data_IF_223898964162
#
_entry.id   IF_223898964162
#
_cell.length_a   1.000
_cell.length_b   1.000
_cell.length_c   1.000
_cell.angle_alpha   90.00
_cell.angle_beta   90.00
_cell.angle_gamma   90.00
#
_symmetry.space_group_name_H-M   'P 1'
#
loop_
_entity.id
_entity.type
_entity.pdbx_description
1 polymer ?
#
# COMPACT_ATOMS: atom_id res chain seq x y z
N UNK A 1 -0.18 -29.42 3.83
CA UNK A 1 0.72 -30.55 2.65
C UNK A 1 1.52 -29.07 1.90
N UNK A 2 2.81 -29.77 1.83
CA UNK A 2 4.05 -29.16 1.83
C UNK A 2 3.88 -28.96 -0.31
N UNK A 3 3.74 -28.85 -1.21
CA UNK A 3 3.73 -29.10 -2.63
C UNK A 3 4.90 -29.33 -3.16
N UNK A 4 4.97 -30.40 -3.94
CA UNK A 4 6.45 -30.63 -5.04
C UNK A 4 7.43 -29.46 -4.56
N UNK A 5 8.92 -29.64 -4.32
CA UNK A 5 10.14 -28.92 -4.32
C UNK A 5 9.97 -28.02 -5.75
N UNK A 6 9.82 -28.61 -7.17
CA UNK A 6 9.55 -27.61 -8.10
C UNK A 6 8.76 -26.34 -7.94
N UNK A 7 7.47 -26.99 -7.66
CA UNK A 7 6.24 -25.90 -7.60
C UNK A 7 6.58 -24.80 -6.43
N UNK A 8 7.46 -25.03 -4.87
CA UNK A 8 7.65 -24.02 -4.56
C UNK A 8 9.15 -22.75 -4.96
N UNK A 9 9.67 -23.82 -6.05
CA UNK A 9 11.14 -23.23 -6.24
C UNK A 9 9.95 -22.12 -7.36
N UNK A 10 9.19 -22.45 -8.01
CA UNK A 10 8.56 -21.62 -9.21
C UNK A 10 7.94 -20.01 -8.26
N UNK A 11 6.85 -20.76 -7.11
CA UNK A 11 6.34 -19.68 -6.20
C UNK A 11 7.26 -19.08 -5.98
N UNK A 12 8.58 -18.85 -5.48
CA UNK A 12 9.62 -18.07 -4.46
C UNK A 12 10.23 -17.25 -5.80
N UNK A 13 10.64 -17.93 -7.27
CA UNK A 13 11.19 -16.85 -8.18
C UNK A 13 9.73 -16.38 -8.64
N UNK A 14 8.58 -16.55 -8.84
CA UNK A 14 7.61 -15.81 -9.19
C UNK A 14 7.02 -14.37 -7.89
N UNK A 15 7.42 -14.88 -6.41
CA UNK A 15 7.34 -13.74 -5.87
C UNK A 15 8.47 -12.69 -5.62
N UNK A 16 10.03 -13.68 -6.17
CA UNK A 16 10.91 -12.58 -6.28
C UNK A 16 10.85 -11.59 -7.29
N UNK A 17 10.58 -11.63 -8.39
CA UNK A 17 10.18 -11.17 -9.50
C UNK A 17 8.83 -9.80 -9.77
N UNK A 18 7.84 -10.33 -8.77
CA UNK A 18 6.68 -9.36 -8.21
C UNK A 18 7.14 -8.34 -7.34
N UNK A 19 7.01 -9.08 -6.53
CA UNK A 19 7.61 -7.94 -5.33
C UNK A 19 8.84 -7.47 -4.75
N UNK A 20 10.42 -8.10 -5.37
CA UNK A 20 11.60 -7.49 -5.65
C UNK A 20 11.76 -6.81 -7.07
N UNK A 21 11.67 -7.35 -7.48
CA UNK A 21 12.36 -7.39 -9.40
C UNK A 21 11.53 -5.89 -9.72
N UNK A 22 10.16 -5.90 -10.15
CA UNK A 22 9.24 -5.19 -10.40
C UNK A 22 9.21 -3.90 -9.77
N UNK A 23 9.67 -3.47 -8.41
CA UNK A 23 9.16 -2.28 -7.61
C UNK A 23 10.93 -1.88 -8.19
N UNK A 24 11.87 -2.83 -8.20
CA UNK A 24 13.05 -1.85 -8.23
C UNK A 24 13.60 -1.55 -9.42
N UNK A 25 12.86 -2.56 -11.02
CA UNK A 25 12.71 -1.72 -12.09
C UNK A 25 11.73 -0.63 -12.00
N UNK A 26 11.05 -0.30 -11.44
CA UNK A 26 10.25 1.37 -11.35
C UNK A 26 10.67 2.09 -11.01
N UNK A 27 11.33 1.59 -9.70
CA UNK A 27 12.62 2.73 -9.06
C UNK A 27 13.35 3.28 -9.91
N UNK A 28 14.05 2.23 -10.28
CA UNK A 28 15.61 2.76 -11.18
C UNK A 28 15.60 3.19 -12.47
N UNK A 29 14.55 2.51 -13.12
CA UNK A 29 14.59 2.14 -14.52
C UNK A 29 13.54 3.16 -14.90
N UNK A 30 12.26 3.13 -14.91
CA UNK A 30 11.09 4.09 -15.45
C UNK A 30 10.61 5.76 -14.78
N UNK A 31 10.46 6.34 -15.84
CA UNK A 31 10.16 7.26 -15.56
C UNK A 31 8.82 7.26 -13.98
N UNK A 32 9.23 8.49 -13.16
CA UNK A 32 8.08 8.29 -12.32
C UNK A 32 6.40 8.78 -12.75
N UNK A 33 6.40 9.41 -14.13
CA UNK A 33 5.11 9.27 -14.55
C UNK A 33 4.54 8.08 -14.45
N UNK A 34 5.33 6.79 -14.80
CA UNK A 34 4.81 6.08 -15.26
C UNK A 34 4.37 4.81 -14.13
N UNK A 35 4.49 5.39 -12.98
CA UNK A 35 4.09 4.99 -11.53
C UNK A 35 2.63 4.13 -11.68
N UNK A 36 1.58 5.56 -11.95
CA UNK A 36 -0.09 4.89 -12.28
C UNK A 36 -0.21 3.74 -13.36
N UNK A 37 0.60 3.79 -14.38
CA UNK A 37 0.54 2.47 -15.09
C UNK A 37 1.27 1.51 -15.05
N UNK A 38 2.34 1.42 -14.27
CA UNK A 38 3.16 0.36 -13.71
C UNK A 38 2.04 0.01 -12.63
N UNK A 39 1.82 0.29 -11.85
CA UNK A 39 0.22 0.20 -10.82
C UNK A 39 -0.65 -1.16 -11.19
N UNK A 40 -1.10 0.00 -12.73
CA UNK A 40 -2.65 -0.37 -13.26
C UNK A 40 -1.79 -1.90 -14.05
N UNK A 41 -1.13 -2.12 -14.56
CA UNK A 41 -0.55 -3.28 -15.04
C UNK A 41 -0.28 -4.40 -14.04
N UNK A 42 0.26 -4.18 -12.88
CA UNK A 42 0.92 -4.85 -11.87
C UNK A 42 -0.63 -5.49 -11.05
N UNK A 43 -1.30 -4.29 -10.93
CA UNK A 43 -2.88 -5.18 -10.75
C UNK A 43 -3.68 -6.24 -11.58
N UNK A 44 -3.61 -5.52 -12.76
CA UNK A 44 -4.20 -6.43 -13.61
C UNK A 44 -3.60 -8.05 -13.51
N UNK A 45 -2.07 -8.23 -14.00
CA UNK A 45 -1.55 -9.18 -13.51
C UNK A 45 -1.98 -10.09 -12.63
N UNK A 46 -1.72 -9.36 -10.94
CA UNK A 46 -1.93 -9.67 -9.49
C UNK A 46 -3.62 -10.34 -9.54
N UNK A 47 -4.48 -9.18 -10.58
CA UNK A 47 -5.65 -10.57 -10.48
C UNK A 47 -5.95 -11.35 -11.01
N UNK A 48 -5.00 -11.50 -12.03
CA UNK A 48 -5.08 -12.49 -12.84
C UNK A 48 -4.72 -13.88 -11.82
N UNK A 49 -3.47 -13.34 -10.81
CA UNK A 49 -2.43 -14.69 -10.62
C UNK A 49 -3.32 -14.50 -9.35
N UNK A 50 -4.37 -13.90 -8.70
CA UNK A 50 -5.18 -14.59 -7.40
C UNK A 50 -5.97 -15.17 -8.19
N UNK A 51 -6.78 -14.91 -9.57
CA UNK A 51 -8.22 -15.73 -9.59
C UNK A 51 -7.28 -17.49 -10.00
N UNK A 52 -6.16 -17.46 -10.52
CA UNK A 52 -5.56 -18.45 -10.34
C UNK A 52 -4.92 -19.29 -9.53
N UNK A 53 -5.04 -18.77 -8.08
CA UNK A 53 -4.72 -19.35 -6.83
C UNK A 53 -5.40 -20.16 -6.33
N UNK A 54 -5.41 -21.51 -5.96
CA UNK A 54 -6.16 -22.42 -5.63
C UNK A 54 -6.73 -22.23 -4.57
N UNK A 55 -7.71 -22.92 -4.46
CA UNK A 55 -8.70 -22.14 -3.12
C UNK A 55 -9.24 -21.04 -3.03
N UNK A 56 -8.80 -20.04 -3.54
CA UNK A 56 -9.03 -18.48 -3.51
C UNK A 56 -10.68 -18.09 -3.87
N UNK A 57 -11.28 -17.40 -3.47
CA UNK A 57 -12.26 -16.99 -4.25
C UNK A 57 -12.39 -15.37 -3.69
N UNK A 58 -13.25 -14.94 -5.06
CA UNK A 58 -13.26 -13.37 -4.97
C UNK A 58 -14.25 -12.99 -3.68
N UNK A 59 -15.35 -13.83 -2.96
CA UNK A 59 -16.43 -13.50 -1.98
C UNK A 59 -15.27 -13.27 -0.86
N UNK A 60 -14.63 -14.09 -0.56
CA UNK A 60 -13.61 -13.79 0.81
C UNK A 60 -13.36 -12.52 0.39
N UNK A 61 -12.92 -11.45 -0.47
CA UNK A 61 -12.55 -10.01 0.14
C UNK A 61 -14.06 -9.25 0.60
N UNK A 62 -15.04 -9.81 1.12
CA UNK A 62 -16.24 -9.33 1.47
C UNK A 62 -15.71 -9.66 2.86
N UNK A 63 -15.56 -10.31 3.43
CA UNK A 63 -15.52 -11.14 4.68
C UNK A 63 -15.23 -10.27 5.75
N UNK A 64 -15.46 -9.87 6.99
CA UNK A 64 -15.28 -8.72 7.78
C UNK A 64 -15.72 -7.27 8.01
N UNK A 65 -16.36 -7.19 6.83
CA UNK A 65 -16.69 -5.97 5.87
C UNK A 65 -16.80 -4.95 7.29
N UNK A 66 -17.94 -5.45 8.58
CA UNK A 66 -18.00 -5.05 9.51
C UNK A 66 -17.48 -5.06 10.34
N UNK A 67 -16.44 -5.63 10.52
CA UNK A 67 -15.07 -5.47 11.47
C UNK A 67 -14.53 -4.41 12.14
N UNK A 68 -15.23 -3.32 12.06
CA UNK A 68 -14.71 -2.07 12.65
C UNK A 68 -15.48 -1.59 13.23
N UNK A 69 -15.02 -0.09 13.91
CA UNK A 69 -16.17 1.00 14.79
C UNK A 69 -15.70 1.98 14.31
N UNK A 70 -16.81 3.11 14.24
CA UNK A 70 -16.76 4.64 14.39
C UNK A 70 -15.50 4.88 14.95
N UNK A 71 -15.54 4.63 16.48
CA UNK A 71 -14.42 4.75 17.41
C UNK A 71 -13.47 4.76 17.10
N UNK A 72 -13.12 3.20 16.43
CA UNK A 72 -11.65 2.91 15.98
C UNK A 72 -11.14 3.86 14.31
N UNK A 73 -11.94 4.56 14.08
CA UNK A 73 -11.93 4.90 12.67
C UNK A 73 -11.41 6.65 13.02
N UNK A 74 -11.91 7.15 13.78
CA UNK A 74 -12.26 8.52 14.63
C UNK A 74 -10.48 8.61 15.26
N UNK A 75 -10.61 7.46 15.75
CA UNK A 75 -9.07 7.66 16.70
C UNK A 75 -8.06 7.19 15.31
N UNK A 76 -7.93 6.14 14.82
CA UNK A 76 -6.71 6.20 13.77
C UNK A 76 -6.96 7.80 12.67
N UNK A 77 -7.89 8.27 12.32
CA UNK A 77 -7.78 9.39 11.60
C UNK A 77 -6.98 10.56 12.36
N UNK A 78 -7.36 10.73 13.83
CA UNK A 78 -6.91 11.28 14.65
C UNK A 78 -5.76 11.49 14.85
N UNK A 79 -5.12 10.48 15.34
CA UNK A 79 -3.90 9.97 15.95
C UNK A 79 -2.88 9.73 14.05
N UNK A 80 -3.19 9.35 13.05
CA UNK A 80 -2.56 10.05 11.59
C UNK A 80 -2.90 11.45 11.38
N UNK A 81 -3.62 12.62 11.94
CA UNK A 81 -3.62 13.96 11.55
C UNK A 81 -2.54 14.20 12.22
N UNK A 82 -2.42 13.81 13.61
CA UNK A 82 -1.50 14.57 14.36
C UNK A 82 0.00 14.30 14.44
N UNK A 83 -0.08 12.92 13.44
CA UNK A 83 1.33 12.90 13.44
C UNK A 83 1.77 13.12 12.22
N UNK A 84 0.92 13.27 10.85
CA UNK A 84 1.06 14.02 9.64
C UNK A 84 1.35 15.55 9.86
N UNK A 85 0.67 16.12 10.79
CA UNK A 85 0.51 17.46 10.90
C UNK A 85 1.80 18.04 11.84
N UNK A 86 2.62 17.10 12.37
CA UNK A 86 3.38 16.87 13.47
C UNK A 86 4.67 16.94 12.40
N UNK A 87 4.89 16.18 11.65
CA UNK A 87 5.74 15.37 10.14
C UNK A 87 6.18 17.29 9.78
N UNK A 88 5.02 17.01 8.98
CA UNK A 88 4.98 18.39 7.73
C UNK A 88 5.35 20.12 8.30
N UNK A 89 5.27 20.16 9.90
CA UNK A 89 5.71 21.32 10.37
C UNK A 89 6.99 21.45 10.47
N UNK A 90 7.43 19.88 10.92
CA UNK A 90 9.37 19.63 10.83
C UNK A 90 10.17 19.99 9.28
N UNK A 91 9.04 19.32 8.43
CA UNK A 91 10.06 18.56 7.37
C UNK A 91 9.67 19.92 5.98
N UNK A 92 8.36 20.02 5.96
CA UNK A 92 8.17 21.02 4.68
C UNK A 92 6.98 22.16 4.80
N UNK A 93 7.21 23.00 6.02
CA UNK A 93 6.26 23.83 6.92
C UNK A 93 5.50 24.91 5.79
N UNK A 94 6.06 25.10 4.49
CA UNK A 94 5.52 25.68 3.48
C UNK A 94 5.02 24.84 2.87
N UNK A 95 4.84 23.68 2.42
CA UNK A 95 3.66 22.45 1.97
C UNK A 95 2.34 22.16 3.11
N UNK A 96 2.81 22.80 3.92
CA UNK A 96 1.08 22.46 5.02
C UNK A 96 0.21 23.24 4.13
N UNK A 97 -0.95 22.53 4.50
CA UNK A 97 -2.41 22.19 3.78
C UNK A 97 -2.40 23.25 2.72
N UNK A 98 -1.32 23.22 1.84
CA UNK A 98 -1.85 23.82 0.80
C UNK A 98 -2.73 23.18 -0.35
N UNK A 99 -2.47 22.45 -0.59
CA UNK A 99 -4.36 21.80 -1.75
C UNK A 99 -5.13 21.93 -0.91
N UNK A 100 -4.95 21.88 0.63
CA UNK A 100 -6.70 22.34 1.27
C UNK A 100 -7.00 24.06 1.32
N UNK A 101 -6.07 24.51 1.37
CA UNK A 101 -5.89 26.25 1.28
C UNK A 101 -6.25 27.05 -0.43
N UNK A 102 -5.44 26.52 -1.45
CA UNK A 102 -5.18 26.87 -2.78
C UNK A 102 -5.67 25.97 -3.79
N UNK A 103 -6.02 24.72 -3.13
CA UNK A 103 -6.57 23.82 -4.67
C UNK A 103 -7.50 22.91 -3.97
N UNK A 104 -8.57 23.02 -3.08
CA UNK A 104 -9.23 22.36 -2.99
C UNK A 104 -10.41 21.56 -3.70
N UNK A 105 -10.04 21.88 -4.95
CA UNK A 105 -10.95 21.39 -6.02
C UNK A 105 -10.09 19.83 -6.09
N UNK A 106 -8.51 20.03 -6.80
CA UNK A 106 -7.85 19.02 -6.64
C UNK A 106 -7.52 18.17 -5.43
N UNK A 107 -7.99 18.67 -4.18
CA UNK A 107 -7.75 17.84 -3.29
C UNK A 107 -8.96 16.60 -2.93
N UNK A 108 -10.31 17.25 -3.44
CA UNK A 108 -11.52 16.82 -3.91
C UNK A 108 -11.64 15.82 -4.46
N UNK A 109 -10.56 15.81 -5.76
CA UNK A 109 -10.38 14.70 -6.78
C UNK A 109 -9.31 13.38 -6.11
N UNK A 110 -8.61 14.08 -5.35
CA UNK A 110 -7.98 13.17 -4.52
C UNK A 110 -8.51 12.14 -3.60
N UNK A 111 -9.22 12.91 -2.71
CA UNK A 111 -9.91 12.41 -1.93
C UNK A 111 -11.11 10.97 -2.67
N UNK A 112 -11.99 11.24 -3.67
CA UNK A 112 -12.38 10.47 -4.53
C UNK A 112 -11.61 9.58 -5.58
N UNK A 113 -10.38 9.84 -5.83
CA UNK A 113 -9.85 8.97 -6.90
C UNK A 113 -8.48 8.21 -6.30
N UNK A 114 -8.22 8.70 -4.94
CA UNK A 114 -7.43 7.85 -4.15
C UNK A 114 -7.30 6.44 -3.37
N UNK A 115 -8.74 6.38 -2.68
CA UNK A 115 -9.20 5.18 -2.62
C UNK A 115 -9.17 4.01 -3.55
N UNK A 116 -9.67 4.68 -4.80
CA UNK A 116 -9.99 3.99 -6.00
C UNK A 116 -8.94 2.93 -6.79
N UNK A 117 -8.22 4.33 -6.90
CA UNK A 117 -7.33 4.39 -8.26
C UNK A 117 -5.41 3.91 -7.37
N UNK A 118 -5.55 4.58 -6.13
CA UNK A 118 -4.05 3.83 -5.60
C UNK A 118 -4.53 2.89 -4.51
N UNK A 119 -5.46 3.12 -3.04
CA UNK A 119 -4.97 2.28 -2.40
C UNK A 119 -5.92 0.72 -2.75
N UNK A 120 -6.90 1.05 -2.95
CA UNK A 120 -8.13 -0.76 -3.48
C UNK A 120 -6.61 -1.53 -4.31
N UNK A 121 -6.23 -0.90 -5.09
CA UNK A 121 -5.31 -2.00 -5.98
C UNK A 121 -3.80 -2.05 -5.28
N UNK A 122 -3.48 -1.35 -4.37
CA UNK A 122 -2.27 -1.80 -3.60
C UNK A 122 -2.95 -2.44 -2.55
N UNK A 123 -4.04 -2.86 -2.26
CA UNK A 123 -4.27 -3.36 -1.00
C UNK A 123 -5.03 -5.05 -1.23
N UNK A 124 -4.90 -4.93 -2.68
CA UNK A 124 -5.43 -6.07 -3.53
C UNK A 124 -4.20 -7.05 -3.46
N UNK A 125 -3.08 -5.91 -4.18
CA UNK A 125 -1.80 -6.63 -4.58
C UNK A 125 -0.93 -7.30 -2.96
N UNK A 126 -1.04 -6.34 -1.93
CA UNK A 126 -0.42 -6.86 -0.81
C UNK A 126 -1.09 -7.26 0.02
N UNK A 127 -2.62 -7.98 0.04
CA UNK A 127 -3.19 -8.36 0.98
C UNK A 127 -3.41 -10.07 0.81
N UNK A 128 -4.50 -10.11 -0.31
CA UNK A 128 -5.14 -11.44 -0.44
C UNK A 128 -4.01 -11.79 -1.63
N UNK A 129 -3.45 -11.00 -2.69
CA UNK A 129 -2.33 -11.62 -3.47
C UNK A 129 -1.14 -12.36 -2.43
N UNK A 130 -0.67 -11.24 -1.64
CA UNK A 130 0.27 -11.91 -0.48
C UNK A 130 0.06 -12.59 -0.25
N UNK A 131 -0.87 -12.76 0.56
CA UNK A 131 -1.01 -14.05 1.96
C UNK A 131 -1.84 -15.05 1.29
N UNK A 132 -2.08 -15.22 0.37
CA UNK A 132 -3.45 -16.41 -0.19
C UNK A 132 -2.41 -17.38 -0.85
N UNK A 133 -1.55 -16.30 -1.97
CA UNK A 133 -1.17 -16.83 -3.60
C UNK A 133 0.42 -17.73 -3.09
N UNK A 134 0.94 -16.64 -1.91
CA UNK A 134 2.16 -17.31 -1.44
C UNK A 134 2.46 -17.72 -0.48
N UNK A 135 1.41 -18.06 0.60
CA UNK A 135 1.21 -18.73 1.48
C UNK A 135 2.26 -19.67 1.95
N UNK A 136 2.65 -20.58 0.84
CA UNK A 136 3.45 -22.06 1.26
C UNK A 136 5.24 -21.49 1.35
N UNK A 137 5.22 -20.34 1.26
CA UNK A 137 6.44 -19.96 1.11
C UNK A 137 6.82 -18.76 2.34
N UNK A 138 5.85 -18.31 2.82
CA UNK A 138 6.06 -17.07 3.43
C UNK A 138 6.35 -17.54 5.33
N UNK A 139 7.12 -16.71 6.12
CA UNK A 139 7.61 -17.04 7.20
C UNK A 139 6.00 -17.31 8.34
N UNK A 140 5.84 -17.86 9.12
CA UNK A 140 4.46 -17.91 10.06
C UNK A 140 4.86 -16.79 11.04
N UNK A 141 4.00 -16.64 11.74
CA UNK A 141 3.04 -15.43 12.54
C UNK A 141 3.53 -13.79 12.16
N UNK A 142 4.46 -13.34 13.44
CA UNK A 142 4.28 -11.97 13.08
C UNK A 142 5.63 -11.69 12.19
N UNK A 143 6.27 -12.84 11.49
CA UNK A 143 7.39 -12.38 10.64
C UNK A 143 6.86 -12.23 9.01
N UNK A 144 5.69 -12.88 9.05
CA UNK A 144 5.05 -12.31 7.57
C UNK A 144 4.30 -11.56 7.40
N UNK A 145 4.44 -10.61 8.78
CA UNK A 145 3.49 -9.36 8.75
C UNK A 145 4.83 -8.58 8.81
N UNK A 146 5.76 -8.57 8.75
CA UNK A 146 6.82 -7.93 8.82
C UNK A 146 7.38 -7.77 7.90
N UNK A 147 7.95 -9.11 7.03
CA UNK A 147 7.80 -8.96 5.50
C UNK A 147 6.84 -8.11 4.93
N UNK A 148 5.43 -8.70 5.09
CA UNK A 148 4.64 -7.90 4.15
C UNK A 148 4.48 -6.30 4.18
N UNK A 149 4.74 -5.89 5.16
CA UNK A 149 5.16 -4.18 5.47
C UNK A 149 6.30 -4.05 4.92
N UNK A 150 7.80 -4.48 5.41
CA UNK A 150 9.04 -4.33 4.94
C UNK A 150 8.17 -4.14 3.03
N UNK A 151 7.61 -5.36 2.58
CA UNK A 151 7.62 -5.70 0.90
C UNK A 151 6.67 -4.34 0.54
N UNK A 152 5.96 -3.99 1.11
CA UNK A 152 4.72 -2.85 1.36
C UNK A 152 5.85 -1.73 0.63
N UNK A 153 6.46 -1.23 1.69
CA UNK A 153 7.62 -0.08 1.97
C UNK A 153 8.43 -0.61 1.06
N UNK A 154 8.97 -1.50 0.68
CA UNK A 154 10.03 -1.59 -0.64
C UNK A 154 9.38 -0.92 -1.74
N UNK A 155 8.27 -1.65 -2.28
CA UNK A 155 7.66 -1.29 -3.32
C UNK A 155 7.06 0.43 -3.77
N UNK A 156 7.67 1.42 -2.70
CA UNK A 156 7.19 2.86 -2.67
C UNK A 156 8.70 3.59 -2.52
N UNK A 157 9.87 2.24 -2.79
CA UNK A 157 11.51 2.55 -3.44
C UNK A 157 11.02 3.67 -4.56
N UNK A 158 10.38 3.90 -5.44
CA UNK A 158 10.19 4.84 -6.71
C UNK A 158 10.33 6.35 -5.80
N UNK A 159 9.65 6.64 -4.59
CA UNK A 159 9.98 7.96 -4.21
C UNK A 159 11.24 8.50 -3.46
N UNK A 160 11.75 7.17 -3.96
CA UNK A 160 13.47 7.90 -2.70
C UNK A 160 13.73 8.75 -1.33
N UNK A 161 12.67 8.54 -0.64
CA UNK A 161 12.36 9.73 0.16
C UNK A 161 12.40 7.95 1.10
N UNK A 162 12.83 8.96 2.26
CA UNK A 162 13.07 7.76 3.59
C UNK A 162 12.31 8.34 4.48
N UNK A 163 11.39 9.36 4.49
CA UNK A 163 9.87 9.73 4.99
C UNK A 163 8.68 8.95 4.39
N UNK A 164 9.21 8.54 2.77
CA UNK A 164 7.75 7.51 2.33
C UNK A 164 8.05 6.46 3.36
N UNK A 165 9.38 5.81 3.08
CA UNK A 165 9.90 4.63 3.19
C UNK A 165 9.55 4.18 4.80
N UNK A 166 9.63 5.31 5.87
CA UNK A 166 9.42 4.76 7.30
C UNK A 166 7.56 5.12 7.20
N UNK A 167 6.59 5.81 6.43
CA UNK A 167 5.28 6.07 6.57
C UNK A 167 4.41 4.58 6.46
N UNK A 168 4.98 4.28 5.19
CA UNK A 168 4.42 2.99 3.92
C UNK A 168 5.10 1.46 4.75
N UNK A 169 5.85 1.39 4.98
CA UNK A 169 6.51 0.57 6.61
C UNK A 169 5.48 0.53 8.32
N UNK A 170 5.07 1.96 8.68
CA UNK A 170 4.22 1.88 9.44
C UNK A 170 2.76 1.54 8.77
N UNK A 171 2.42 2.00 7.70
CA UNK A 171 1.15 1.75 7.39
C UNK A 171 1.17 0.09 6.58
N UNK A 172 2.02 -0.36 6.04
CA UNK A 172 1.66 -1.61 6.06
C UNK A 172 1.64 -2.67 7.25
N UNK A 173 2.39 -2.11 8.30
CA UNK A 173 2.14 -3.09 9.41
C UNK A 173 0.36 -3.10 9.77
N UNK A 174 -0.59 -1.53 10.09
CA UNK A 174 -1.35 -1.27 10.28
C UNK A 174 -2.39 -2.07 9.29
N UNK A 175 -2.09 -2.07 7.83
CA UNK A 175 -3.28 -2.57 6.75
C UNK A 175 -2.91 -3.90 6.96
N UNK A 176 -1.80 -4.71 7.36
CA UNK A 176 -1.80 -5.82 7.33
C UNK A 176 -1.97 -6.72 8.50
N UNK A 177 -2.29 -5.67 10.02
CA UNK A 177 -3.02 -6.02 11.28
C UNK A 177 -4.66 -6.12 10.65
N UNK A 178 -4.97 -5.33 10.19
CA UNK A 178 -6.32 -4.93 9.34
C UNK A 178 -6.89 -6.16 8.74
N UNK A 179 -5.82 -6.62 7.78
CA UNK A 179 -6.51 -7.54 6.84
C UNK A 179 -6.71 -9.09 7.69
N UNK A 180 -5.19 -9.37 8.21
CA UNK A 180 -4.64 -10.60 9.09
C UNK A 180 -5.43 -10.76 10.57
N UNK A 181 -5.67 -9.86 11.15
CA UNK A 181 -6.18 -9.77 12.51
C UNK A 181 -7.61 -9.98 12.74
N UNK A 182 -8.38 -8.73 11.99
CA UNK A 182 -9.67 -8.61 12.41
C UNK A 182 -10.40 -8.87 10.78
N UNK A 183 -9.61 -9.72 10.08
CA UNK A 183 -10.18 -10.80 9.01
C UNK A 183 -10.99 -9.88 7.52
N UNK A 184 -10.02 -8.61 7.67
CA UNK A 184 -11.41 -7.44 6.81
C UNK A 184 -10.32 -7.20 5.74
N UNK A 185 -10.16 -7.42 4.37
CA UNK A 185 -10.10 -6.71 3.12
C UNK A 185 -9.96 -5.50 3.27
N UNK A 186 -11.62 -5.12 3.06
CA UNK A 186 -12.02 -3.75 2.87
C UNK A 186 -11.34 -2.90 3.81
N UNK A 187 -11.55 -3.44 5.34
CA UNK A 187 -10.90 -2.37 6.47
C UNK A 187 -9.53 -2.16 5.90
N UNK A 188 -8.76 -3.00 5.30
CA UNK A 188 -7.47 -2.59 5.37
C UNK A 188 -7.06 -1.20 4.52
N UNK A 189 -7.90 -1.79 3.05
CA UNK A 189 -8.38 -0.85 2.10
C UNK A 189 -8.78 0.56 3.22
N UNK A 190 -9.97 0.43 3.75
CA UNK A 190 -10.38 1.66 4.32
C UNK A 190 -9.16 2.87 5.04
N UNK A 191 -8.46 2.03 6.04
CA UNK A 191 -7.36 2.50 6.61
C UNK A 191 -6.47 3.07 6.06
N UNK A 192 -6.17 2.57 4.62
CA UNK A 192 -5.39 3.22 3.93
C UNK A 192 -5.29 4.12 2.89
N UNK A 193 -6.90 4.38 2.22
CA UNK A 193 -7.65 5.25 1.90
C UNK A 193 -7.60 6.85 2.61
N UNK A 194 -8.05 6.08 4.36
CA UNK A 194 -8.16 6.99 4.82
C UNK A 194 -6.93 7.76 5.36
N UNK A 195 -5.62 7.40 5.69
CA UNK A 195 -4.49 7.76 5.93
C UNK A 195 -3.82 8.60 4.72
N UNK A 196 -4.15 8.22 3.34
CA UNK A 196 -3.64 8.71 2.29
C UNK A 196 -4.63 10.34 1.84
N UNK A 197 -5.70 9.90 2.45
CA UNK A 197 -6.52 11.21 1.94
C UNK A 197 -6.78 12.30 2.89
N UNK A 198 -5.75 12.22 4.85
CA UNK A 198 -5.01 12.73 5.05
C UNK A 198 -3.75 13.29 4.95
N UNK A 199 -2.84 12.39 4.76
CA UNK A 199 -1.74 12.75 3.53
C UNK A 199 -1.38 13.83 3.00
N UNK A 200 -2.48 13.94 1.64
CA UNK A 200 -3.01 14.65 0.78
C UNK A 200 -3.19 16.05 1.66
N UNK A 201 -4.38 16.05 2.38
CA UNK A 201 -4.97 17.04 3.03
C UNK A 201 -3.95 18.37 3.48
N UNK A 202 -3.28 17.71 4.56
CA UNK A 202 -1.87 17.85 5.48
C UNK A 202 -1.00 18.67 4.84
N UNK A 203 -0.48 18.08 3.57
CA UNK A 203 0.80 18.91 2.42
C UNK A 203 1.79 17.83 2.26
N UNK A 204 1.43 16.43 3.13
CA UNK A 204 2.83 15.29 3.33
C UNK A 204 2.77 14.73 1.34
N UNK A 205 1.52 15.18 0.84
CA UNK A 205 1.36 14.37 -0.45
C UNK A 205 2.88 15.19 -1.46
N UNK A 206 3.43 16.14 -0.92
CA UNK A 206 4.29 16.56 -1.92
C UNK A 206 5.49 15.60 -1.72
N UNK A 207 5.31 14.40 -0.51
CA UNK A 207 6.51 13.31 -0.66
C UNK A 207 5.94 11.79 -1.52
N UNK A 208 5.08 11.79 -2.08
CA UNK A 208 4.11 11.03 -2.52
C UNK A 208 3.73 11.48 -4.09
N UNK A 209 3.81 12.55 -4.45
CA UNK A 209 4.19 13.01 -6.27
C UNK A 209 5.36 12.55 -6.47
N UNK A 210 4.99 11.93 -7.93
CA UNK A 210 5.82 11.63 -8.81
C UNK A 210 6.37 12.65 -9.34
N UNK A 211 6.09 14.06 -9.42
CA UNK A 211 6.45 14.72 -10.57
C UNK A 211 7.89 15.73 -9.28
N UNK A 212 7.77 15.09 -8.21
CA UNK A 212 8.87 15.87 -6.88
C UNK A 212 9.64 15.09 -6.89
N UNK A 213 9.58 13.59 -7.34
CA UNK A 213 10.89 12.90 -7.11
C UNK A 213 11.94 12.90 -7.75
N UNK A 214 13.46 13.22 -6.85
CA UNK A 214 14.36 13.18 -7.16
C UNK A 214 15.32 12.10 -6.98
N UNK A 215 16.02 11.22 -8.20
CA UNK A 215 16.57 10.18 -8.02
C UNK A 215 18.23 10.69 -7.03
N UNK A 216 18.73 10.21 -6.55
CA UNK A 216 20.20 10.10 -5.92
C UNK A 216 21.42 9.92 -7.24
N UNK A 217 20.81 9.49 -8.34
CA UNK A 217 22.06 9.23 -9.75
C UNK A 217 21.24 9.97 -10.97
#
# INVERSE_FOLDING_TARGET
>A
MVGPPVALRRLRLEFGIFYIGFPLLIAVLFPPNWMFPALFALTGLGIVLLHRTPGFQWAELRYGWASWTLREIALFSAIVTVFCVGLIQITRPDAAFFLLMHRPEMLALIWVGYPLLSALPQELLFRPLFFRRYHAILPEGRAAYLLNAAIFSFAHLMYWSWIVALMTLVGGLLFTWAYRQRGSFFYAVLLHAIAGNIIFAVGLGVYFYSGNVQRPF
#
